data_IF_344021359180
#
_entry.id   IF_344021359180
#
_cell.length_a   1.000
_cell.length_b   1.000
_cell.length_c   1.000
_cell.angle_alpha   90.00
_cell.angle_beta   90.00
_cell.angle_gamma   90.00
#
_symmetry.space_group_name_H-M   'P 1'
#
loop_
_entity.id
_entity.type
_entity.pdbx_description
1 polymer ?
#
# COMPACT_ATOMS: atom_id res chain seq x y z
N UNK A 1 11.56 68.91 -44.82
CA UNK A 1 10.80 68.75 -43.98
C UNK A 1 11.02 68.69 -42.82
N UNK A 2 10.28 69.71 -41.73
CA UNK A 2 9.82 69.68 -40.77
C UNK A 2 9.05 69.20 -39.81
N UNK A 3 9.74 67.62 -39.19
CA UNK A 3 8.91 66.87 -38.36
C UNK A 3 8.52 67.89 -37.03
N UNK A 4 7.07 68.12 -36.58
CA UNK A 4 7.03 68.78 -35.71
C UNK A 4 6.98 67.66 -34.17
N UNK A 5 7.68 68.29 -33.24
CA UNK A 5 8.21 67.62 -31.96
C UNK A 5 6.77 66.81 -31.55
N UNK A 6 5.77 66.66 -31.65
CA UNK A 6 5.25 65.56 -31.32
C UNK A 6 5.12 64.42 -31.78
N UNK A 7 5.54 64.72 -32.81
CA UNK A 7 5.56 63.39 -34.35
C UNK A 7 6.48 63.10 -34.20
N UNK A 8 7.98 63.22 -34.04
CA UNK A 8 9.10 62.79 -33.44
C UNK A 8 9.24 62.25 -32.40
N UNK A 9 8.78 62.38 -31.41
CA UNK A 9 8.47 61.80 -30.30
C UNK A 9 7.44 60.70 -30.05
N UNK A 10 6.26 60.63 -30.60
CA UNK A 10 5.91 59.46 -31.41
C UNK A 10 6.55 58.49 -32.02
N UNK A 11 7.26 58.83 -33.00
CA UNK A 11 7.92 57.70 -33.87
C UNK A 11 9.37 57.69 -33.03
N UNK A 12 9.58 57.81 -32.17
CA UNK A 12 10.53 57.71 -31.09
C UNK A 12 10.29 56.20 -30.00
N UNK A 13 8.90 56.49 -29.59
CA UNK A 13 8.25 55.76 -28.61
C UNK A 13 7.57 54.42 -29.27
N UNK A 14 7.56 54.32 -30.71
CA UNK A 14 6.93 53.38 -30.94
C UNK A 14 8.22 52.57 -31.45
N UNK A 15 9.21 53.40 -31.99
CA UNK A 15 10.50 52.39 -32.37
C UNK A 15 11.05 51.80 -30.87
N UNK A 16 10.90 52.25 -29.68
CA UNK A 16 11.25 51.72 -28.43
C UNK A 16 10.37 50.51 -27.90
N UNK A 17 9.13 50.80 -28.29
CA UNK A 17 8.37 49.85 -27.80
C UNK A 17 8.36 48.84 -28.44
N UNK A 18 8.51 48.72 -30.46
CA UNK A 18 8.96 47.72 -31.47
C UNK A 18 10.22 47.21 -30.44
N UNK A 19 11.30 47.47 -30.68
CA UNK A 19 12.49 46.67 -29.58
C UNK A 19 12.41 46.21 -28.64
N UNK A 20 11.68 46.64 -27.42
CA UNK A 20 11.08 45.96 -26.27
C UNK A 20 10.56 44.53 -26.32
N UNK A 21 9.61 44.60 -27.51
CA UNK A 21 8.80 43.53 -27.58
C UNK A 21 9.89 42.19 -28.28
N UNK A 22 10.92 42.25 -29.27
CA UNK A 22 12.10 41.48 -29.86
C UNK A 22 12.92 41.25 -28.84
N UNK A 23 12.77 41.78 -27.26
CA UNK A 23 13.59 41.01 -25.83
C UNK A 23 12.87 40.33 -25.74
N UNK A 24 11.78 39.60 -25.92
CA UNK A 24 11.44 38.24 -25.60
C UNK A 24 11.81 37.39 -26.10
N UNK A 25 13.26 36.60 -25.17
CA UNK A 25 14.33 35.59 -26.35
C UNK A 25 12.86 34.15 -25.95
N UNK A 26 13.22 33.47 -26.82
CA UNK A 26 12.56 32.39 -27.02
C UNK A 26 13.28 31.34 -25.95
N UNK A 27 12.07 30.27 -25.47
CA UNK A 27 12.54 29.59 -24.24
C UNK A 27 13.76 28.62 -24.35
N UNK A 28 15.09 28.85 -23.90
CA UNK A 28 16.22 28.22 -24.44
C UNK A 28 16.10 26.65 -23.98
N UNK A 29 16.32 25.60 -24.57
CA UNK A 29 16.24 24.50 -24.14
C UNK A 29 17.25 23.72 -23.14
N UNK A 30 18.31 24.87 -22.15
CA UNK A 30 19.07 24.52 -21.47
C UNK A 30 19.96 25.23 -21.05
N UNK A 31 21.25 25.25 -20.13
CA UNK A 31 22.18 25.93 -19.93
C UNK A 31 23.80 24.75 -20.85
N UNK A 32 24.39 26.15 -21.63
CA UNK A 32 25.47 25.95 -22.22
C UNK A 32 26.39 25.13 -21.73
N UNK A 33 27.29 24.55 -21.98
CA UNK A 33 28.49 23.59 -21.68
C UNK A 33 28.84 24.97 -21.12
N UNK A 34 29.95 25.94 -21.43
CA UNK A 34 30.72 26.47 -20.77
C UNK A 34 29.88 27.46 -19.46
N UNK A 35 28.45 26.90 -19.19
CA UNK A 35 27.56 27.47 -18.19
C UNK A 35 27.49 26.73 -17.14
N UNK A 36 27.63 25.29 -17.65
CA UNK A 36 27.92 23.80 -16.84
C UNK A 36 29.14 24.05 -16.08
N UNK A 37 30.47 24.12 -16.44
CA UNK A 37 31.48 23.99 -16.46
C UNK A 37 31.57 25.05 -15.42
N UNK A 38 31.18 26.25 -15.71
CA UNK A 38 31.30 27.31 -14.51
C UNK A 38 31.39 27.30 -12.89
N UNK A 39 30.48 26.26 -12.77
CA UNK A 39 30.48 26.17 -11.12
C UNK A 39 31.24 24.65 -10.90
N UNK A 40 31.98 23.99 -11.56
CA UNK A 40 32.82 22.90 -11.60
C UNK A 40 33.97 23.64 -10.53
N UNK A 41 34.03 21.97 -10.09
CA UNK A 41 35.62 21.66 -8.98
C UNK A 41 36.82 22.41 -10.11
N UNK A 42 36.90 21.96 -11.17
CA UNK A 42 37.83 22.45 -12.48
C UNK A 42 37.87 23.86 -12.76
N UNK A 43 36.85 24.18 -12.21
CA UNK A 43 37.18 26.00 -12.40
C UNK A 43 36.82 26.73 -10.56
N UNK A 44 37.21 26.22 -9.29
CA UNK A 44 36.98 26.74 -8.17
C UNK A 44 35.58 26.67 -7.43
N UNK A 45 34.69 26.20 -8.61
CA UNK A 45 33.28 25.44 -7.78
C UNK A 45 33.19 24.16 -6.84
N UNK A 46 32.11 23.75 -6.70
CA UNK A 46 32.01 22.45 -5.73
C UNK A 46 31.40 21.52 -6.48
N UNK A 47 30.95 21.80 -7.86
CA UNK A 47 30.20 20.70 -8.66
C UNK A 47 30.52 19.25 -9.47
N UNK A 48 30.73 18.58 -8.71
CA UNK A 48 31.59 17.28 -9.85
C UNK A 48 31.05 17.40 -11.54
N UNK A 49 31.51 17.15 -12.34
CA UNK A 49 30.98 17.58 -13.66
C UNK A 49 31.71 15.77 -14.16
N UNK A 50 30.78 14.98 -14.43
CA UNK A 50 31.34 13.81 -14.97
C UNK A 50 30.79 13.28 -16.39
N UNK A 51 31.38 13.29 -17.88
CA UNK A 51 31.10 13.06 -18.84
C UNK A 51 30.71 11.32 -18.95
N UNK A 52 29.18 11.64 -19.32
CA UNK A 52 28.84 10.01 -19.48
C UNK A 52 29.68 9.26 -20.43
N UNK A 53 30.06 8.03 -20.16
CA UNK A 53 30.79 7.01 -21.11
C UNK A 53 30.80 5.45 -20.48
N UNK A 54 30.82 4.99 -21.17
CA UNK A 54 30.48 3.21 -20.95
C UNK A 54 31.18 2.94 -19.67
N UNK A 55 32.39 3.19 -19.12
CA UNK A 55 32.89 2.76 -18.19
C UNK A 55 32.08 3.77 -16.72
N UNK A 56 31.28 4.38 -17.16
CA UNK A 56 30.60 5.49 -15.89
C UNK A 56 28.79 4.84 -16.14
N UNK A 57 28.44 4.54 -17.27
CA UNK A 57 27.31 4.39 -17.09
C UNK A 57 27.40 2.89 -16.59
N UNK A 58 28.41 1.53 -16.56
CA UNK A 58 28.50 0.47 -15.70
C UNK A 58 28.67 1.06 -14.52
N UNK A 59 29.42 1.78 -14.03
CA UNK A 59 29.70 1.77 -12.53
C UNK A 59 28.73 2.15 -11.58
N UNK A 60 27.32 3.33 -12.37
CA UNK A 60 26.45 3.38 -11.93
C UNK A 60 25.31 2.50 -12.08
N UNK A 61 25.52 1.39 -12.97
CA UNK A 61 24.15 0.51 -13.51
C UNK A 61 23.74 -0.29 -12.50
N UNK A 62 23.66 0.41 -11.35
CA UNK A 62 22.81 -0.17 -10.27
C UNK A 62 20.98 -0.71 -10.14
N UNK A 63 20.74 -1.72 -10.80
CA UNK A 63 19.20 -2.20 -11.13
C UNK A 63 18.73 -2.35 -9.64
N UNK A 64 18.04 -1.77 -8.74
CA UNK A 64 17.14 -2.21 -7.94
C UNK A 64 16.61 -3.82 -7.86
N UNK A 65 16.68 -4.54 -6.64
CA UNK A 65 16.61 -5.49 -6.74
C UNK A 65 14.64 -5.54 -6.68
N UNK A 66 14.36 -6.04 -7.78
CA UNK A 66 12.54 -6.20 -7.59
C UNK A 66 12.46 -7.64 -7.27
N UNK A 67 11.82 -7.82 -6.24
CA UNK A 67 11.23 -8.66 -5.35
C UNK A 67 10.57 -8.02 -4.04
N UNK A 68 10.09 -9.34 -3.30
CA UNK A 68 9.68 -9.13 -1.95
C UNK A 68 10.32 -8.17 -0.68
N UNK A 69 10.10 -7.72 -0.08
CA UNK A 69 11.06 -7.59 0.83
C UNK A 69 11.09 -8.50 2.18
N UNK A 70 12.39 -8.74 2.99
CA UNK A 70 12.75 -9.27 4.28
C UNK A 70 11.29 -9.22 4.84
N UNK A 71 10.26 -8.43 4.97
CA UNK A 71 9.52 -8.86 5.98
C UNK A 71 8.58 -9.56 5.84
N UNK A 72 7.83 -9.90 4.17
CA UNK A 72 7.11 -10.74 3.48
C UNK A 72 7.88 -11.77 3.51
N UNK A 73 8.73 -12.05 3.17
CA UNK A 73 9.69 -13.57 2.55
C UNK A 73 10.38 -14.32 3.59
N UNK A 74 10.22 -13.41 4.90
CA UNK A 74 10.23 -14.15 6.19
C UNK A 74 8.92 -14.01 6.81
N UNK A 75 8.35 -13.86 6.13
CA UNK A 75 6.28 -13.73 7.37
C UNK A 75 6.34 -15.63 7.35
N UNK A 76 5.96 -15.86 8.58
CA UNK A 76 5.63 -17.31 9.27
C UNK A 76 4.17 -17.52 7.67
N UNK A 77 4.19 -18.61 7.69
CA UNK A 77 3.11 -18.98 6.89
C UNK A 77 1.79 -19.39 7.83
N UNK A 78 1.12 -18.67 7.38
CA UNK A 78 -0.23 -18.36 8.09
C UNK A 78 -1.32 -19.77 7.72
N UNK A 79 -1.08 -20.79 8.91
CA UNK A 79 -1.69 -22.12 8.39
C UNK A 79 -2.89 -21.56 7.82
N UNK A 80 -3.28 -22.92 6.47
CA UNK A 80 -4.94 -22.43 6.28
C UNK A 80 -5.94 -22.03 7.10
N UNK A 81 -5.61 -23.05 7.91
CA UNK A 81 -6.80 -24.00 8.94
C UNK A 81 -6.75 -23.00 10.39
N UNK A 82 -6.17 -21.47 10.71
CA UNK A 82 -6.94 -20.85 11.38
C UNK A 82 -7.59 -20.13 11.53
N UNK A 83 -9.07 -20.16 12.74
CA UNK A 83 -9.84 -19.53 12.45
C UNK A 83 -9.68 -17.90 12.71
N UNK A 84 -10.43 -17.07 12.44
CA UNK A 84 -10.53 -15.37 12.25
C UNK A 84 -11.58 -14.87 12.91
N UNK A 85 -11.34 -13.55 13.37
CA UNK A 85 -12.43 -12.75 13.66
C UNK A 85 -13.37 -12.25 12.18
N UNK A 86 -14.58 -12.60 12.25
CA UNK A 86 -15.66 -12.44 11.05
C UNK A 86 -15.97 -13.53 10.36
N UNK A 87 -14.82 -14.82 10.47
CA UNK A 87 -15.07 -16.26 10.04
C UNK A 87 -16.87 -16.78 10.13
N UNK A 88 -17.10 -17.75 9.45
CA UNK A 88 -18.40 -17.94 9.86
C UNK A 88 -18.51 -19.59 10.01
N UNK A 89 -18.62 -19.85 11.20
CA UNK A 89 -18.72 -21.51 11.31
C UNK A 89 -19.50 -22.30 11.37
N UNK A 90 -19.46 -23.65 10.48
CA UNK A 90 -21.26 -24.34 10.98
C UNK A 90 -20.47 -25.79 11.35
N UNK A 91 -21.03 -26.04 12.73
CA UNK A 91 -20.72 -26.87 14.23
C UNK A 91 -22.11 -27.73 13.72
N UNK A 92 -21.27 -29.22 13.72
CA UNK A 92 -22.25 -30.06 14.07
C UNK A 92 -22.24 -31.23 15.21
N UNK A 93 -22.85 -31.02 15.92
CA UNK A 93 -22.46 -32.19 17.29
C UNK A 93 -23.81 -33.03 17.30
N UNK A 94 -23.06 -34.51 17.68
CA UNK A 94 -23.55 -35.62 17.50
C UNK A 94 -23.88 -35.92 19.05
N UNK A 95 -25.36 -36.30 19.82
CA UNK A 95 -25.09 -36.46 20.66
C UNK A 95 -25.88 -38.01 20.91
N UNK A 96 -25.40 -38.38 22.10
CA UNK A 96 -25.91 -40.16 22.64
C UNK A 96 -27.27 -40.06 23.44
N UNK A 97 -28.24 -39.02 23.14
CA UNK A 97 -29.51 -39.23 23.74
C UNK A 97 -30.60 -38.83 23.22
N UNK A 98 -31.52 -40.13 23.25
CA UNK A 98 -32.91 -40.03 21.73
C UNK A 98 -33.86 -39.00 22.37
N UNK A 99 -33.90 -38.95 23.03
CA UNK A 99 -34.87 -38.77 24.33
C UNK A 99 -35.56 -36.74 24.07
N UNK A 100 -34.17 -36.32 25.06
CA UNK A 100 -34.31 -35.18 25.23
C UNK A 100 -33.02 -34.89 24.81
N UNK A 101 -32.14 -34.34 23.72
CA UNK A 101 -31.00 -33.88 23.23
C UNK A 101 -30.69 -32.56 24.03
N UNK A 102 -29.48 -32.25 24.18
CA UNK A 102 -29.20 -31.04 25.10
C UNK A 102 -29.21 -29.67 24.05
N UNK A 103 -28.42 -29.93 22.67
CA UNK A 103 -28.77 -28.89 21.73
C UNK A 103 -29.89 -28.59 20.76
N UNK A 104 -30.55 -29.93 20.59
CA UNK A 104 -31.51 -30.81 19.29
C UNK A 104 -32.82 -30.82 19.45
N UNK A 105 -33.68 -30.93 18.40
CA UNK A 105 -34.95 -31.30 19.05
C UNK A 105 -35.38 -32.61 19.13
N UNK A 106 -36.24 -32.71 19.82
CA UNK A 106 -36.94 -34.25 20.39
C UNK A 106 -36.70 -35.07 19.07
N UNK A 107 -35.93 -36.60 18.73
CA UNK A 107 -36.00 -37.59 18.15
C UNK A 107 -34.82 -37.36 17.04
N UNK A 108 -34.15 -35.91 17.01
CA UNK A 108 -32.94 -35.79 16.08
C UNK A 108 -31.64 -36.41 17.24
N UNK A 109 -30.75 -36.88 16.26
CA UNK A 109 -29.24 -37.53 16.91
C UNK A 109 -28.31 -36.19 16.71
N UNK A 110 -28.41 -35.48 16.21
CA UNK A 110 -27.61 -34.44 15.88
C UNK A 110 -27.97 -33.27 16.07
N UNK A 111 -27.55 -31.98 16.36
CA UNK A 111 -27.71 -30.60 16.33
C UNK A 111 -26.50 -29.36 15.21
N UNK A 112 -27.42 -29.06 14.49
CA UNK A 112 -26.79 -28.15 13.42
C UNK A 112 -26.54 -27.26 14.36
N UNK A 113 -25.83 -26.19 14.29
CA UNK A 113 -25.56 -24.78 14.38
C UNK A 113 -24.81 -23.99 13.28
N UNK A 114 -25.77 -24.17 12.53
CA UNK A 114 -25.39 -22.86 11.36
C UNK A 114 -24.70 -21.61 11.43
N UNK A 115 -24.31 -21.39 10.50
CA UNK A 115 -23.77 -19.65 10.24
C UNK A 115 -23.00 -19.01 11.66
N UNK A 116 -22.69 -19.80 12.72
CA UNK A 116 -22.09 -19.28 13.58
C UNK A 116 -21.15 -18.28 13.56
N UNK A 117 -21.50 -16.86 13.52
CA UNK A 117 -20.23 -15.91 13.19
C UNK A 117 -19.14 -15.60 14.32
N UNK A 118 -17.81 -15.50 14.28
CA UNK A 118 -16.61 -15.47 14.73
C UNK A 118 -17.16 -13.63 15.45
N UNK A 119 -17.11 -13.22 16.31
CA UNK A 119 -17.17 -11.78 17.11
C UNK A 119 -15.74 -11.13 16.70
N UNK A 120 -16.36 -9.57 16.92
CA UNK A 120 -14.83 -8.67 17.04
C UNK A 120 -13.76 -9.13 17.85
N UNK A 121 -14.20 -9.88 18.90
CA UNK A 121 -13.10 -10.40 19.94
C UNK A 121 -12.68 -11.32 19.82
N UNK A 122 -13.17 -11.86 18.89
CA UNK A 122 -12.80 -13.52 18.00
C UNK A 122 -13.41 -14.96 18.88
N UNK A 123 -14.39 -14.55 19.83
CA UNK A 123 -15.53 -15.38 20.56
C UNK A 123 -16.61 -15.53 19.63
N UNK A 124 -17.16 -17.25 19.87
CA UNK A 124 -18.44 -17.55 19.44
C UNK A 124 -19.46 -18.08 21.08
N UNK A 125 -20.82 -18.15 20.35
CA UNK A 125 -21.35 -18.59 21.86
C UNK A 125 -22.25 -19.68 21.24
N UNK A 126 -22.03 -20.97 21.94
CA UNK A 126 -22.93 -22.24 21.97
C UNK A 126 -23.56 -21.91 23.11
N UNK A 127 -24.78 -22.92 22.78
CA UNK A 127 -25.64 -22.79 23.92
C UNK A 127 -25.12 -24.14 25.05
N UNK A 128 -24.94 -23.14 26.31
CA UNK A 128 -24.74 -24.52 27.72
C UNK A 128 -23.31 -24.80 27.28
N UNK A 129 -22.72 -24.58 26.44
CA UNK A 129 -20.61 -24.50 26.60
C UNK A 129 -20.53 -22.43 26.88
N UNK A 130 -21.64 -21.92 26.68
CA UNK A 130 -20.93 -20.28 27.09
C UNK A 130 -20.41 -19.35 25.81
N UNK A 131 -19.58 -18.71 25.97
CA UNK A 131 -18.67 -18.47 25.51
C UNK A 131 -17.04 -18.95 25.18
N UNK A 132 -16.99 -18.77 24.22
CA UNK A 132 -15.68 -19.99 23.60
C UNK A 132 -14.63 -19.08 22.75
N UNK A 133 -13.33 -18.78 22.56
CA UNK A 133 -12.32 -18.28 22.47
C UNK A 133 -12.30 -19.16 20.53
N UNK A 134 -12.76 -18.51 19.82
CA UNK A 134 -12.38 -19.16 18.36
C UNK A 134 -11.28 -19.01 17.85
N UNK A 135 -10.74 -17.30 17.47
CA UNK A 135 -10.11 -16.97 17.07
C UNK A 135 -8.56 -17.31 17.32
N UNK A 136 -7.49 -17.86 16.25
CA UNK A 136 -6.27 -18.12 16.52
C UNK A 136 -6.28 -19.18 16.85
N UNK A 137 -7.29 -20.72 16.59
CA UNK A 137 -7.10 -21.80 16.80
C UNK A 137 -7.73 -22.45 15.47
N UNK A 138 -7.21 -23.66 15.37
CA UNK A 138 -7.83 -24.67 14.57
C UNK A 138 -9.06 -25.32 14.65
N UNK A 139 -9.53 -25.70 13.84
CA UNK A 139 -10.82 -26.64 13.58
C UNK A 139 -10.94 -27.79 14.93
N UNK A 140 -9.94 -28.29 14.60
CA UNK A 140 -9.54 -29.43 15.50
C UNK A 140 -9.31 -28.96 16.99
N UNK A 141 -8.79 -27.84 17.01
CA UNK A 141 -8.48 -26.97 18.65
C UNK A 141 -9.74 -26.91 19.24
N UNK A 142 -10.38 -26.06 18.44
CA UNK A 142 -11.91 -25.67 18.49
C UNK A 142 -12.79 -26.74 19.00
N UNK A 143 -12.60 -27.64 18.28
CA UNK A 143 -13.38 -29.03 18.37
C UNK A 143 -13.25 -30.08 19.88
N UNK A 144 -12.18 -30.04 20.30
CA UNK A 144 -11.82 -30.18 21.45
C UNK A 144 -12.28 -29.53 22.16
N UNK A 145 -12.03 -28.07 22.74
CA UNK A 145 -12.32 -27.22 23.12
C UNK A 145 -13.87 -27.39 23.72
N UNK A 146 -14.69 -27.00 22.74
CA UNK A 146 -16.60 -27.31 22.60
C UNK A 146 -16.94 -29.00 23.07
N UNK A 147 -16.10 -29.61 22.64
CA UNK A 147 -16.71 -30.94 23.46
C UNK A 147 -16.31 -31.02 24.61
N UNK A 148 -15.11 -31.01 25.64
CA UNK A 148 -14.94 -30.50 26.91
C UNK A 148 -15.80 -29.58 27.61
N UNK A 149 -16.21 -28.06 26.86
CA UNK A 149 -17.44 -27.50 27.48
C UNK A 149 -18.87 -28.25 27.89
N UNK A 150 -18.82 -28.87 26.84
CA UNK A 150 -20.22 -29.71 26.81
C UNK A 150 -20.69 -31.24 27.74
N UNK A 151 -19.27 -31.43 28.10
CA UNK A 151 -19.24 -32.80 28.75
C UNK A 151 -19.16 -32.33 30.72
N UNK A 152 -19.79 -31.15 30.44
CA UNK A 152 -19.39 -30.73 32.33
C UNK A 152 -21.02 -30.22 32.57
#
# INVERSE_FOLDING_TARGET
>A
MAMSVSKGAKTLALVALMASVSACGLPRSGPSKSEIFKGSVLRGGDAFIVSVNPRVTRATSVMPAYGFGPGFTNAGVIGSDVIAAGDILSITVYENVTDEPLLGASGQRQSQLNEIQVDGQGMIFIPYAGRIKASGKSPEELRLIIASKLDT
#
